data_IF_018444184576
#
_entry.id   IF_018444184576
#
_cell.length_a   1.000
_cell.length_b   1.000
_cell.length_c   1.000
_cell.angle_alpha   90.00
_cell.angle_beta   90.00
_cell.angle_gamma   90.00
#
_symmetry.space_group_name_H-M   'P 1'
#
loop_
_entity.id
_entity.type
_entity.pdbx_description
1 polymer ?
#
# COMPACT_ATOMS: atom_id res chain seq x y z
N UNK A 1 3.91 12.05 22.59
CA UNK A 1 2.91 13.20 21.49
C UNK A 1 4.27 13.25 20.61
N UNK A 2 4.57 12.39 19.98
CA UNK A 2 5.76 11.89 19.01
C UNK A 2 4.99 12.76 17.99
N UNK A 3 5.87 13.84 18.41
CA UNK A 3 5.80 14.60 16.51
C UNK A 3 6.67 13.83 15.64
N UNK A 4 5.64 13.88 14.21
CA UNK A 4 6.00 13.20 12.83
C UNK A 4 6.90 13.97 12.20
N UNK A 5 8.47 13.32 12.00
CA UNK A 5 9.25 14.16 10.97
C UNK A 5 8.98 13.84 9.86
N UNK A 6 8.36 14.25 8.72
CA UNK A 6 8.36 13.84 7.61
C UNK A 6 9.31 13.86 6.75
N UNK A 7 10.66 14.26 7.05
CA UNK A 7 11.95 14.04 6.28
C UNK A 7 12.55 12.52 6.91
N UNK A 8 12.56 12.00 7.54
CA UNK A 8 12.81 10.94 8.22
C UNK A 8 11.40 9.73 7.95
N UNK A 9 10.70 9.75 7.13
CA UNK A 9 9.90 9.10 6.31
C UNK A 9 10.21 9.05 5.55
N UNK A 10 10.64 10.05 4.05
CA UNK A 10 10.82 9.54 2.97
C UNK A 10 11.81 8.46 3.17
N UNK A 11 13.20 8.51 3.40
CA UNK A 11 14.31 7.65 3.75
C UNK A 11 14.22 6.29 4.07
N UNK A 12 13.09 6.10 5.43
CA UNK A 12 12.19 4.80 5.73
C UNK A 12 11.44 4.37 4.65
N UNK A 13 11.29 5.20 3.55
CA UNK A 13 9.41 5.10 2.77
C UNK A 13 10.44 3.76 1.68
N UNK A 14 11.52 4.33 1.32
CA UNK A 14 12.36 3.81 0.42
C UNK A 14 12.92 2.20 0.22
N UNK A 15 13.21 2.11 1.95
CA UNK A 15 14.22 0.66 2.18
C UNK A 15 12.35 -0.19 2.42
N UNK A 16 11.44 0.11 3.36
CA UNK A 16 10.49 -0.27 3.22
C UNK A 16 9.55 -0.76 1.16
N UNK A 17 9.65 0.04 0.45
CA UNK A 17 9.34 -0.55 -0.50
C UNK A 17 10.22 -1.18 -1.63
N UNK A 18 11.79 -1.03 -1.11
CA UNK A 18 12.56 -1.86 -1.90
C UNK A 18 12.37 -3.56 -1.46
N UNK A 19 11.77 -3.20 -0.28
CA UNK A 19 11.81 -4.82 0.56
C UNK A 19 10.51 -5.38 0.40
N UNK A 20 9.27 -4.14 0.17
CA UNK A 20 7.91 -5.20 -0.45
C UNK A 20 8.23 -5.05 -1.78
N UNK A 21 8.80 -4.42 -3.06
CA UNK A 21 9.07 -5.15 -4.47
C UNK A 21 9.48 -6.53 -4.33
N UNK A 22 10.79 -6.61 -3.16
CA UNK A 22 11.34 -8.13 -3.89
C UNK A 22 10.58 -9.11 -3.34
N UNK A 23 9.62 -8.81 -1.99
CA UNK A 23 9.04 -9.57 -1.60
C UNK A 23 7.83 -10.13 -2.68
N UNK A 24 6.98 -9.02 -3.01
CA UNK A 24 5.75 -9.16 -4.26
C UNK A 24 6.36 -10.01 -5.34
N UNK A 25 7.82 -9.73 -5.24
CA UNK A 25 8.42 -10.35 -6.91
C UNK A 25 8.66 -12.03 -6.38
N UNK A 26 8.45 -12.44 -5.26
CA UNK A 26 8.14 -14.03 -4.72
C UNK A 26 6.78 -14.56 -5.07
N UNK A 27 6.02 -13.51 -5.08
CA UNK A 27 4.57 -14.23 -4.95
C UNK A 27 4.36 -14.24 -6.74
N UNK A 28 3.26 -15.38 -6.63
CA UNK A 28 3.22 -15.87 -8.19
C UNK A 28 1.31 -14.78 -8.09
N UNK A 29 1.31 -14.14 -8.76
CA UNK A 29 -0.08 -13.55 -8.83
C UNK A 29 -0.55 -13.84 -10.01
N UNK A 30 -1.11 -14.35 -10.28
CA UNK A 30 -2.35 -14.57 -11.82
C UNK A 30 -3.22 -13.40 -12.54
N UNK A 31 -3.10 -12.59 -11.63
CA UNK A 31 -4.02 -11.02 -11.76
C UNK A 31 -5.42 -11.30 -11.21
N UNK A 32 -6.15 -12.41 -10.70
CA UNK A 32 -7.40 -12.62 -10.47
C UNK A 32 -7.86 -12.64 -8.69
N UNK A 33 -6.81 -12.24 -7.93
CA UNK A 33 -6.49 -12.41 -6.64
C UNK A 33 -7.11 -11.36 -5.86
N UNK A 34 -7.87 -11.95 -4.84
CA UNK A 34 -8.34 -10.76 -3.87
C UNK A 34 -7.49 -10.74 -2.43
N UNK A 35 -6.52 -9.38 -2.19
CA UNK A 35 -5.52 -9.26 -1.55
C UNK A 35 -5.91 -8.35 -0.55
N UNK A 36 -5.72 -8.73 1.03
CA UNK A 36 -5.69 -7.74 2.01
C UNK A 36 -4.50 -7.14 2.65
N UNK A 37 -3.96 -6.09 2.30
CA UNK A 37 -3.40 -5.37 2.90
C UNK A 37 -3.43 -4.98 4.29
N UNK A 38 -3.02 -5.09 5.31
CA UNK A 38 -2.55 -5.01 6.78
C UNK A 38 -2.04 -4.02 7.49
N UNK A 39 -2.34 -3.07 7.37
CA UNK A 39 -1.18 -1.97 7.84
C UNK A 39 -0.67 -1.24 6.83
N UNK A 40 -1.53 -0.72 5.93
CA UNK A 40 -1.18 -0.40 4.13
C UNK A 40 -0.65 0.82 4.16
N UNK A 41 -0.59 2.14 5.41
CA UNK A 41 -0.06 2.91 5.73
C UNK A 41 -0.63 4.15 4.83
N UNK A 42 0.08 4.67 3.79
CA UNK A 42 -0.23 5.90 2.95
C UNK A 42 -0.62 4.98 1.52
N UNK A 43 -1.13 4.05 1.56
CA UNK A 43 -0.89 3.02 0.24
C UNK A 43 -0.56 2.46 -0.53
N UNK A 44 0.83 3.43 -0.65
CA UNK A 44 1.94 3.32 -2.09
C UNK A 44 2.07 1.74 -2.50
N UNK A 45 2.17 0.96 -0.78
CA UNK A 45 2.37 -0.28 -1.48
C UNK A 45 1.31 -1.03 -2.16
N UNK A 46 0.01 -0.43 -1.13
CA UNK A 46 -1.01 -1.17 -1.76
C UNK A 46 -1.46 -1.20 -3.01
N UNK A 47 -1.38 0.09 -4.08
CA UNK A 47 -1.25 0.57 -4.84
C UNK A 47 -0.32 0.27 -6.36
N UNK A 48 0.55 -0.77 -5.40
CA UNK A 48 1.53 -1.11 -6.74
C UNK A 48 0.99 -2.77 -7.10
N UNK A 49 0.69 -2.66 -5.58
CA UNK A 49 0.15 -4.95 -5.66
C UNK A 49 -1.19 -4.68 -6.20
N UNK A 50 -1.85 -3.61 -6.34
CA UNK A 50 -3.12 -3.81 -7.08
C UNK A 50 -2.73 -3.65 -8.82
N UNK A 51 -2.08 -3.11 -9.17
CA UNK A 51 -1.54 -3.18 -10.46
C UNK A 51 -0.80 -4.55 -11.00
N UNK A 52 -0.44 -5.43 -10.20
CA UNK A 52 -0.02 -6.74 -10.36
C UNK A 52 -1.34 -7.30 -10.10
N UNK A 53 -2.64 -7.19 -9.56
CA UNK A 53 -3.84 -7.82 -9.68
C UNK A 53 -4.72 -7.14 -10.66
N UNK A 54 -4.50 -6.76 -11.80
CA UNK A 54 -5.44 -5.89 -13.09
C UNK A 54 -7.17 -6.66 -12.78
N UNK A 55 -7.30 -7.85 -12.51
CA UNK A 55 -8.71 -8.46 -12.58
C UNK A 55 -8.93 -9.12 -11.05
N UNK A 56 -8.57 -8.84 -10.14
CA UNK A 56 -8.58 -8.95 -9.10
C UNK A 56 -9.13 -8.06 -8.09
N UNK A 57 -8.61 -7.70 -6.65
CA UNK A 57 -8.96 -6.43 -5.91
C UNK A 57 -7.68 -6.62 -4.88
N UNK A 58 -7.54 -5.06 -4.04
CA UNK A 58 -6.44 -4.72 -3.02
C UNK A 58 -7.45 -4.36 -2.73
N UNK A 59 -7.68 -4.66 -0.93
CA UNK A 59 -7.99 -3.86 -0.17
C UNK A 59 -7.14 -3.42 1.32
N UNK A 60 -6.87 -2.50 1.21
CA UNK A 60 -6.06 -1.93 2.70
C UNK A 60 -6.76 -1.48 3.45
N UNK A 61 -6.19 -1.93 5.01
CA UNK A 61 -6.62 -1.71 6.44
C UNK A 61 -5.63 -0.79 6.87
N UNK A 62 -5.97 0.21 8.00
CA UNK A 62 -4.90 0.50 8.81
C UNK A 62 -5.65 0.87 9.77
N UNK A 63 -4.90 0.97 10.94
CA UNK A 63 -5.51 1.79 12.35
C UNK A 63 -5.88 3.29 12.13
N UNK A 64 -4.47 4.08 11.70
CA UNK A 64 -4.95 5.22 11.38
C UNK A 64 -6.00 5.82 10.20
N UNK A 65 -6.47 6.53 10.94
CA UNK A 65 -8.12 6.87 10.23
C UNK A 65 -6.40 8.04 9.27
N UNK A 66 -5.50 9.14 9.65
CA UNK A 66 -5.21 9.49 8.80
C UNK A 66 -4.16 9.25 7.47
N UNK A 67 -4.02 7.93 8.12
CA UNK A 67 -3.26 7.25 6.53
C UNK A 67 -4.03 6.66 5.88
N UNK A 68 -5.32 6.28 6.21
CA UNK A 68 -6.48 5.57 5.53
C UNK A 68 -7.38 6.70 4.24
N UNK A 69 -7.69 7.63 5.32
CA UNK A 69 -8.01 9.37 4.48
C UNK A 69 -6.65 9.56 3.35
N UNK A 70 -5.59 9.73 3.73
CA UNK A 70 -4.35 10.00 2.87
C UNK A 70 -4.73 9.24 1.60
N UNK A 71 -4.46 7.55 2.05
CA UNK A 71 -4.57 6.76 0.84
C UNK A 71 -5.74 6.76 -0.19
N UNK A 72 -7.01 6.96 0.67
CA UNK A 72 -8.07 6.90 -0.08
C UNK A 72 -8.25 8.32 -1.27
N UNK A 73 -7.65 9.43 -0.83
CA UNK A 73 -7.41 10.39 -2.04
C UNK A 73 -6.87 10.42 -2.52
N UNK A 74 -5.56 9.41 -2.58
CA UNK A 74 -4.74 9.45 -3.43
C UNK A 74 -4.31 7.97 -4.64
N UNK A 75 -4.97 6.90 -4.08
CA UNK A 75 -4.87 5.81 -4.78
C UNK A 75 -6.46 5.13 -4.48
N UNK A 76 -7.45 5.67 -3.91
CA UNK A 76 -8.47 5.05 -3.88
C UNK A 76 -9.38 5.06 -5.22
N UNK A 77 -9.66 3.80 -5.78
CA UNK A 77 -10.44 4.14 -6.84
C UNK A 77 -12.05 4.43 -6.75
N UNK A 78 -12.19 6.01 -6.90
CA UNK A 78 -13.94 5.99 -7.08
C UNK A 78 -14.77 5.27 -8.23
N UNK A 79 -14.25 4.05 -8.88
CA UNK A 79 -15.42 3.06 -9.22
C UNK A 79 -14.59 1.58 -7.93
N UNK A 80 -15.45 1.47 -7.71
CA UNK A 80 -15.68 -0.23 -6.98
C UNK A 80 -17.20 -0.27 -6.73
#
# INVERSE_FOLDING_TARGET
MTEWNAAEYVHQSELQKTMAEEVLGLLRLEGPEQILDVGCGDGRITAEVARRVPAGCVVGVDSSQQMIAFASSHFGSPFR
#
